data_IF_427330365261
#
_entry.id   IF_427330365261
#
_cell.length_a   1.000
_cell.length_b   1.000
_cell.length_c   1.000
_cell.angle_alpha   90.00
_cell.angle_beta   90.00
_cell.angle_gamma   90.00
#
_symmetry.space_group_name_H-M   'P 1'
#
loop_
_entity.id
_entity.type
_entity.pdbx_description
1 polymer ?
2 polymer ?
3 branched ?
4 non-polymer ?
5 non-polymer ?
6 non-polymer ?
7 non-polymer ?
8 water ?
#
# COMPACT_ATOMS: atom_id res chain seq x y z
C UNK A 1 -5.11 -22.01 -25.21
N UNK A 2 -3.96 -22.30 -24.57
CA UNK A 2 -2.96 -22.32 -23.49
C UNK A 2 -1.75 -21.39 -23.72
N UNK A 3 -1.55 -20.50 -22.75
CA UNK A 3 -0.83 -19.24 -22.94
C UNK A 3 0.57 -19.20 -22.35
N UNK A 4 0.73 -19.76 -21.15
CA UNK A 4 1.97 -19.58 -20.43
C UNK A 4 2.83 -20.81 -20.42
N UNK A 5 3.78 -20.85 -19.50
CA UNK A 5 4.62 -22.03 -19.28
C UNK A 5 4.50 -22.39 -17.82
N UNK A 6 4.47 -23.66 -17.47
CA UNK A 6 4.36 -24.01 -16.07
C UNK A 6 5.61 -24.69 -15.61
N UNK A 7 5.79 -24.63 -14.31
CA UNK A 7 6.94 -25.24 -13.70
C UNK A 7 6.44 -25.46 -12.31
N UNK A 8 7.21 -26.24 -11.54
CA UNK A 8 6.96 -26.53 -10.13
C UNK A 8 6.51 -25.28 -9.36
N UNK A 9 7.35 -24.25 -9.33
CA UNK A 9 7.07 -23.09 -8.49
C UNK A 9 6.92 -21.78 -9.18
N UNK A 10 6.41 -21.79 -10.40
CA UNK A 10 6.29 -20.54 -11.12
C UNK A 10 5.27 -20.65 -12.24
N UNK A 11 5.04 -19.54 -12.93
CA UNK A 11 4.25 -19.53 -14.14
C UNK A 11 4.74 -18.41 -15.02
N UNK A 12 5.29 -18.75 -16.17
CA UNK A 12 5.80 -17.75 -17.08
C UNK A 12 4.75 -17.43 -18.13
N UNK A 13 4.39 -16.16 -18.25
CA UNK A 13 3.46 -15.70 -19.27
C UNK A 13 4.02 -15.76 -20.70
N UNK A 14 4.55 -16.90 -21.10
CA UNK A 14 5.01 -17.06 -22.47
C UNK A 14 4.88 -18.49 -22.99
N UNK A 15 4.72 -18.62 -24.30
CA UNK A 15 4.48 -19.93 -24.91
C UNK A 15 5.78 -20.63 -25.31
N UNK A 16 6.08 -21.71 -24.58
CA UNK A 16 7.31 -22.47 -24.81
C UNK A 16 7.27 -23.37 -26.06
N UNK A 17 6.34 -23.12 -26.96
CA UNK A 17 6.32 -23.81 -28.22
C UNK A 17 7.58 -23.51 -29.00
N UNK A 18 8.14 -22.33 -28.81
CA UNK A 18 9.43 -22.01 -29.43
C UNK A 18 10.57 -22.71 -28.70
N UNK A 19 10.29 -23.24 -27.51
CA UNK A 19 11.28 -23.93 -26.70
C UNK A 19 12.36 -23.01 -26.18
N UNK A 20 11.97 -21.80 -25.77
CA UNK A 20 12.92 -20.75 -25.35
C UNK A 20 12.74 -20.40 -23.87
N UNK A 21 11.57 -20.71 -23.37
CA UNK A 21 11.19 -20.41 -22.02
C UNK A 21 12.03 -21.16 -21.00
N UNK A 22 12.68 -20.41 -20.12
CA UNK A 22 13.45 -20.95 -18.98
C UNK A 22 12.88 -20.47 -17.62
N UNK A 23 13.07 -21.28 -16.58
CA UNK A 23 12.67 -20.93 -15.21
C UNK A 23 13.15 -19.53 -14.84
N UNK A 24 12.29 -18.73 -14.19
CA UNK A 24 12.68 -17.37 -13.83
C UNK A 24 13.66 -17.37 -12.66
N UNK A 25 13.77 -18.50 -11.96
CA UNK A 25 14.81 -18.65 -10.97
C UNK A 25 16.14 -19.01 -11.63
N UNK A 26 16.15 -19.15 -12.95
CA UNK A 26 17.32 -19.74 -13.61
C UNK A 26 17.97 -18.96 -14.74
N UNK A 27 17.18 -18.30 -15.58
CA UNK A 27 17.78 -17.56 -16.68
C UNK A 27 16.94 -16.35 -17.04
N UNK A 28 17.61 -15.32 -17.59
CA UNK A 28 17.05 -14.08 -18.10
C UNK A 28 15.86 -14.30 -19.00
N UNK A 29 14.79 -13.52 -18.79
CA UNK A 29 13.55 -13.69 -19.54
C UNK A 29 13.46 -12.67 -20.64
N UNK A 30 14.52 -12.55 -21.41
CA UNK A 30 14.59 -11.50 -22.41
C UNK A 30 13.64 -11.73 -23.60
N UNK A 31 12.98 -12.89 -23.59
CA UNK A 31 11.91 -13.21 -24.56
C UNK A 31 10.55 -12.65 -24.14
N UNK A 32 10.36 -12.53 -22.82
CA UNK A 32 9.20 -11.93 -22.18
C UNK A 32 9.11 -10.45 -22.47
N UNK A 33 10.28 -9.84 -22.67
CA UNK A 33 10.41 -8.39 -22.84
C UNK A 33 11.83 -8.03 -23.19
N UNK A 34 11.99 -7.04 -24.07
CA UNK A 34 13.31 -6.62 -24.48
C UNK A 34 14.16 -6.38 -23.23
N UNK A 35 15.49 -6.37 -23.34
CA UNK A 35 16.24 -6.05 -22.13
C UNK A 35 16.03 -4.61 -21.69
N UNK A 36 15.96 -3.67 -22.63
CA UNK A 36 15.82 -2.28 -22.22
C UNK A 36 14.59 -2.07 -21.38
N UNK A 37 13.59 -2.92 -21.56
CA UNK A 37 12.42 -2.84 -20.73
C UNK A 37 12.73 -3.37 -19.35
N UNK A 38 13.66 -4.27 -19.23
CA UNK A 38 14.09 -4.61 -17.89
C UNK A 38 14.82 -3.44 -17.28
N UNK A 39 15.48 -2.65 -18.13
CA UNK A 39 16.25 -1.52 -17.65
C UNK A 39 15.33 -0.46 -17.07
N UNK A 40 14.22 -0.24 -17.74
CA UNK A 40 13.24 0.74 -17.32
C UNK A 40 12.57 0.28 -16.06
N UNK A 41 12.29 -1.02 -15.96
CA UNK A 41 11.81 -1.55 -14.70
C UNK A 41 12.75 -1.14 -13.57
N UNK A 42 14.05 -1.37 -13.78
CA UNK A 42 15.09 -0.98 -12.83
C UNK A 42 15.10 0.52 -12.59
N UNK A 43 15.16 1.30 -13.66
CA UNK A 43 14.99 2.74 -13.55
C UNK A 43 13.89 3.08 -12.55
N UNK A 44 12.71 2.47 -12.72
CA UNK A 44 11.66 2.77 -11.80
C UNK A 44 12.01 2.43 -10.36
N UNK A 45 12.30 1.17 -10.11
CA UNK A 45 12.69 0.72 -8.78
C UNK A 45 13.64 1.70 -8.13
N UNK A 46 14.56 2.25 -8.93
CA UNK A 46 15.49 3.26 -8.48
C UNK A 46 14.74 4.50 -7.98
N UNK A 47 13.95 5.06 -8.89
CA UNK A 47 13.08 6.19 -8.58
C UNK A 47 12.39 6.08 -7.22
N UNK A 48 11.66 4.97 -7.04
CA UNK A 48 10.87 4.78 -5.83
C UNK A 48 11.76 4.69 -4.63
N UNK A 49 12.97 4.14 -4.80
CA UNK A 49 13.95 4.12 -3.73
C UNK A 49 14.44 5.54 -3.44
N UNK A 50 14.84 6.21 -4.52
CA UNK A 50 15.23 7.60 -4.41
C UNK A 50 14.24 8.44 -3.63
N UNK A 51 13.01 8.58 -4.14
CA UNK A 51 11.97 9.38 -3.46
C UNK A 51 11.47 8.68 -2.21
N UNK A 52 11.11 7.43 -2.35
CA UNK A 52 10.47 6.72 -1.28
C UNK A 52 11.27 6.57 -0.02
N UNK A 53 12.58 6.37 -0.13
CA UNK A 53 13.34 6.12 1.09
C UNK A 53 13.55 7.37 1.94
N UNK A 54 13.95 8.48 1.30
CA UNK A 54 13.96 9.76 2.00
C UNK A 54 12.63 10.08 2.69
N UNK A 55 11.62 10.36 1.88
CA UNK A 55 10.33 10.75 2.36
C UNK A 55 9.91 9.92 3.55
N UNK A 56 9.99 8.61 3.43
CA UNK A 56 9.48 7.79 4.51
C UNK A 56 10.38 7.75 5.72
N UNK A 57 11.67 7.84 5.46
CA UNK A 57 12.64 7.69 6.54
C UNK A 57 12.64 8.98 7.33
N UNK A 58 12.57 10.07 6.58
CA UNK A 58 12.55 11.38 7.16
C UNK A 58 11.40 11.47 8.15
N UNK A 59 10.28 10.88 7.78
CA UNK A 59 9.13 10.82 8.66
C UNK A 59 9.45 10.27 10.07
N UNK A 60 10.15 9.15 10.15
CA UNK A 60 10.56 8.67 11.46
C UNK A 60 11.51 9.66 12.13
N UNK A 61 12.42 10.19 11.33
CA UNK A 61 13.50 11.03 11.85
C UNK A 61 12.98 12.29 12.51
N UNK A 62 12.21 13.04 11.74
CA UNK A 62 11.52 14.21 12.24
C UNK A 62 10.73 13.89 13.51
N UNK A 63 9.98 12.79 13.51
CA UNK A 63 9.24 12.38 14.71
C UNK A 63 10.16 12.21 15.91
N UNK A 64 11.46 12.18 15.67
CA UNK A 64 12.37 12.08 16.79
C UNK A 64 12.80 13.47 17.28
N UNK A 65 13.10 14.38 16.36
CA UNK A 65 13.53 15.73 16.72
C UNK A 65 12.42 16.55 17.38
N UNK A 66 11.18 16.08 17.27
CA UNK A 66 10.03 16.93 17.63
C UNK A 66 9.10 16.25 18.62
N UNK A 67 8.92 16.87 19.78
CA UNK A 67 8.19 16.20 20.84
C UNK A 67 6.71 16.31 20.54
N UNK A 68 6.36 17.33 19.76
CA UNK A 68 4.96 17.57 19.47
C UNK A 68 4.35 16.55 18.51
N UNK A 69 5.20 15.73 17.88
CA UNK A 69 4.74 14.72 16.94
C UNK A 69 4.38 13.43 17.66
N UNK A 70 5.03 13.16 18.78
CA UNK A 70 4.81 11.90 19.48
C UNK A 70 3.45 11.73 20.17
N UNK A 71 2.37 11.98 19.46
CA UNK A 71 1.03 11.81 20.03
C UNK A 71 0.33 10.59 19.45
N UNK A 72 -0.52 9.94 20.27
CA UNK A 72 -1.32 8.78 19.87
C UNK A 72 -1.97 8.86 18.49
N UNK A 73 -2.56 10.01 18.16
CA UNK A 73 -3.16 10.20 16.85
C UNK A 73 -2.14 10.14 15.70
N UNK A 74 -0.87 9.94 16.04
CA UNK A 74 0.21 9.93 15.06
C UNK A 74 0.91 8.58 14.89
N UNK A 75 0.72 7.72 15.87
CA UNK A 75 1.25 6.37 15.82
C UNK A 75 1.00 5.68 14.46
N UNK A 76 -0.26 5.59 14.06
CA UNK A 76 -0.65 4.89 12.83
C UNK A 76 0.10 5.44 11.63
N UNK A 77 0.43 6.73 11.69
CA UNK A 77 1.16 7.38 10.62
C UNK A 77 2.59 6.91 10.57
N UNK A 78 3.11 6.53 11.72
CA UNK A 78 4.47 6.06 11.78
C UNK A 78 4.44 4.64 11.25
N UNK A 79 3.46 3.87 11.70
CA UNK A 79 3.20 2.57 11.11
C UNK A 79 3.25 2.71 9.60
N UNK A 80 2.50 3.67 9.07
CA UNK A 80 2.46 3.90 7.63
C UNK A 80 3.83 4.07 6.97
N UNK A 81 4.74 4.79 7.61
CA UNK A 81 6.07 5.02 7.03
C UNK A 81 6.92 3.75 7.08
N UNK A 82 6.90 3.08 8.22
CA UNK A 82 7.60 1.81 8.43
C UNK A 82 7.19 0.79 7.39
N UNK A 83 5.88 0.68 7.20
CA UNK A 83 5.31 -0.16 6.18
C UNK A 83 6.02 0.17 4.89
N UNK A 84 5.96 1.43 4.51
CA UNK A 84 6.54 1.86 3.25
C UNK A 84 7.99 1.47 3.14
N UNK A 85 8.64 1.31 4.28
CA UNK A 85 10.06 1.04 4.22
C UNK A 85 10.30 -0.41 3.88
N UNK A 86 9.51 -1.30 4.47
CA UNK A 86 9.47 -2.71 4.01
C UNK A 86 9.25 -2.77 2.50
N UNK A 87 8.25 -2.04 2.04
CA UNK A 87 8.02 -1.89 0.62
C UNK A 87 9.26 -1.45 -0.15
N UNK A 88 10.11 -0.63 0.48
CA UNK A 88 11.31 -0.22 -0.21
C UNK A 88 12.36 -1.31 -0.16
N UNK A 89 12.85 -1.60 1.04
CA UNK A 89 13.97 -2.52 1.20
C UNK A 89 13.64 -3.96 0.90
N UNK A 90 12.45 -4.41 1.30
CA UNK A 90 11.99 -5.73 0.95
C UNK A 90 11.57 -5.93 -0.51
N UNK A 91 10.95 -4.93 -1.10
CA UNK A 91 10.53 -5.00 -2.48
C UNK A 91 11.44 -4.21 -3.40
N UNK A 92 11.30 -2.90 -3.37
CA UNK A 92 11.88 -2.03 -4.39
C UNK A 92 13.32 -2.37 -4.74
N UNK A 93 14.12 -2.67 -3.73
CA UNK A 93 15.58 -2.75 -3.90
C UNK A 93 15.97 -4.12 -4.42
N UNK A 94 15.42 -5.15 -3.80
CA UNK A 94 15.44 -6.51 -4.34
C UNK A 94 15.15 -6.56 -5.83
N UNK A 95 13.94 -6.18 -6.19
CA UNK A 95 13.57 -6.01 -7.58
C UNK A 95 14.52 -5.16 -8.42
N UNK A 96 15.28 -4.26 -7.81
CA UNK A 96 16.23 -3.49 -8.60
C UNK A 96 17.38 -4.40 -8.93
N UNK A 97 17.77 -5.21 -7.97
CA UNK A 97 18.86 -6.11 -8.19
C UNK A 97 18.51 -7.17 -9.24
N UNK A 98 17.41 -7.88 -8.99
CA UNK A 98 16.96 -8.98 -9.83
C UNK A 98 16.58 -8.51 -11.20
N UNK A 99 15.94 -7.35 -11.29
CA UNK A 99 15.60 -6.83 -12.61
C UNK A 99 16.83 -6.71 -13.49
N UNK A 100 17.96 -6.44 -12.83
CA UNK A 100 19.19 -6.15 -13.55
C UNK A 100 19.89 -7.39 -14.09
N UNK A 101 19.44 -8.54 -13.60
CA UNK A 101 19.86 -9.86 -14.09
C UNK A 101 18.90 -10.35 -15.16
N UNK A 102 17.63 -9.95 -15.03
CA UNK A 102 16.59 -10.37 -15.95
C UNK A 102 15.80 -11.57 -15.46
N UNK A 103 15.97 -11.95 -14.19
CA UNK A 103 15.23 -13.08 -13.63
C UNK A 103 15.38 -13.12 -12.11
N UNK A 104 14.52 -13.88 -11.43
CA UNK A 104 14.51 -13.87 -9.96
C UNK A 104 15.63 -14.70 -9.32
N UNK A 105 16.83 -14.13 -9.34
CA UNK A 105 18.03 -14.82 -8.92
C UNK A 105 17.97 -15.51 -7.54
N UNK A 106 17.17 -15.02 -6.61
CA UNK A 106 17.26 -15.58 -5.27
C UNK A 106 16.46 -16.86 -5.06
N UNK A 107 16.04 -17.48 -6.16
CA UNK A 107 15.29 -18.72 -6.05
C UNK A 107 13.93 -18.54 -5.41
N UNK A 108 13.30 -19.65 -5.01
CA UNK A 108 11.94 -19.70 -4.45
C UNK A 108 11.86 -19.21 -3.01
N UNK A 109 12.80 -19.65 -2.19
CA UNK A 109 12.95 -19.06 -0.88
C UNK A 109 13.08 -17.54 -1.04
N UNK A 110 13.89 -17.11 -2.00
CA UNK A 110 13.99 -15.69 -2.31
C UNK A 110 12.63 -15.13 -2.60
N UNK A 111 11.84 -15.90 -3.36
CA UNK A 111 10.52 -15.49 -3.78
C UNK A 111 9.55 -15.44 -2.61
N UNK A 112 9.71 -16.37 -1.69
CA UNK A 112 8.91 -16.36 -0.49
C UNK A 112 9.19 -15.18 0.43
N UNK A 113 10.46 -14.89 0.66
CA UNK A 113 10.83 -13.74 1.48
C UNK A 113 10.39 -12.47 0.80
N UNK A 114 10.98 -12.25 -0.38
CA UNK A 114 10.76 -11.03 -1.12
C UNK A 114 9.26 -10.80 -1.23
N UNK A 115 8.54 -11.85 -1.57
CA UNK A 115 7.10 -11.76 -1.64
C UNK A 115 6.49 -11.42 -0.30
N UNK A 116 6.95 -12.09 0.76
CA UNK A 116 6.33 -11.92 2.07
C UNK A 116 6.47 -10.52 2.64
N UNK A 117 7.67 -9.96 2.59
CA UNK A 117 7.87 -8.62 3.11
C UNK A 117 7.27 -7.54 2.22
N UNK A 118 7.45 -7.67 0.92
CA UNK A 118 6.80 -6.75 -0.02
C UNK A 118 5.29 -6.75 0.16
N UNK A 119 4.76 -7.91 0.53
CA UNK A 119 3.33 -8.07 0.72
C UNK A 119 2.92 -7.61 2.12
N UNK A 120 3.69 -8.04 3.12
CA UNK A 120 3.43 -7.60 4.48
C UNK A 120 3.40 -6.08 4.51
N UNK A 121 4.49 -5.47 4.07
CA UNK A 121 4.62 -4.02 4.00
C UNK A 121 3.41 -3.30 3.44
N UNK A 122 2.97 -3.69 2.25
CA UNK A 122 1.84 -3.02 1.61
C UNK A 122 0.47 -3.23 2.25
N UNK A 123 0.35 -4.20 3.14
CA UNK A 123 -0.92 -4.46 3.82
C UNK A 123 -1.03 -3.68 5.10
N UNK A 124 0.07 -3.62 5.84
CA UNK A 124 0.17 -2.75 7.00
C UNK A 124 -0.20 -1.35 6.54
N UNK A 125 0.38 -0.92 5.42
CA UNK A 125 0.11 0.40 4.90
C UNK A 125 -1.39 0.54 4.67
N UNK A 126 -1.97 -0.39 3.92
CA UNK A 126 -3.41 -0.39 3.67
C UNK A 126 -4.20 -0.30 4.96
N UNK A 127 -4.07 -1.29 5.83
CA UNK A 127 -4.76 -1.27 7.11
C UNK A 127 -4.43 -0.07 7.99
N UNK A 128 -3.24 0.50 7.82
CA UNK A 128 -2.96 1.76 8.47
C UNK A 128 -4.00 2.74 8.01
N UNK A 129 -3.95 3.08 6.73
CA UNK A 129 -4.98 3.90 6.12
C UNK A 129 -6.43 3.62 6.58
N UNK A 130 -6.76 2.37 6.83
CA UNK A 130 -8.05 2.02 7.38
C UNK A 130 -8.13 2.48 8.83
N UNK A 131 -7.41 1.80 9.72
CA UNK A 131 -7.35 2.18 11.13
C UNK A 131 -7.36 3.70 11.32
N UNK A 132 -6.51 4.39 10.55
CA UNK A 132 -6.51 5.84 10.57
C UNK A 132 -7.93 6.39 10.47
N UNK A 133 -8.57 6.26 9.32
CA UNK A 133 -9.93 6.75 9.11
C UNK A 133 -10.92 6.43 10.26
N UNK A 134 -10.84 5.21 10.77
CA UNK A 134 -11.61 4.80 11.95
C UNK A 134 -11.33 5.69 13.17
N UNK A 135 -10.06 5.90 13.50
CA UNK A 135 -9.71 6.79 14.61
C UNK A 135 -10.24 8.20 14.35
N UNK A 136 -9.95 8.75 13.19
CA UNK A 136 -10.41 10.08 12.87
C UNK A 136 -11.94 10.21 12.98
N UNK A 137 -12.62 9.14 12.68
CA UNK A 137 -14.06 9.12 12.78
C UNK A 137 -14.47 9.15 14.24
N UNK A 138 -13.88 8.25 15.03
CA UNK A 138 -14.14 8.18 16.45
C UNK A 138 -13.92 9.54 17.14
N UNK A 139 -12.71 10.06 16.96
CA UNK A 139 -12.28 11.31 17.59
C UNK A 139 -13.15 12.54 17.19
N UNK A 140 -13.61 12.55 15.95
CA UNK A 140 -14.28 13.73 15.44
C UNK A 140 -15.80 13.60 15.40
N UNK A 141 -16.31 12.47 14.92
CA UNK A 141 -17.75 12.25 14.87
C UNK A 141 -18.29 11.92 16.26
N UNK A 142 -17.37 11.77 17.22
CA UNK A 142 -17.73 11.49 18.62
C UNK A 142 -18.89 10.51 18.72
N UNK A 143 -18.76 9.35 18.07
CA UNK A 143 -19.89 8.42 17.94
C UNK A 143 -20.21 7.76 19.27
N UNK A 144 -19.19 7.52 20.08
CA UNK A 144 -19.37 6.98 21.42
C UNK A 144 -19.23 8.15 22.37
N UNK A 145 -20.23 8.37 23.20
CA UNK A 145 -20.18 9.51 24.12
C UNK A 145 -19.20 9.26 25.25
N UNK A 146 -18.69 10.36 25.80
CA UNK A 146 -17.75 10.34 26.92
C UNK A 146 -16.49 9.55 26.62
N UNK A 147 -16.24 9.27 25.34
CA UNK A 147 -15.05 8.52 24.93
C UNK A 147 -13.89 9.40 24.41
N UNK A 148 -12.72 9.24 25.03
CA UNK A 148 -11.50 9.92 24.59
C UNK A 148 -10.43 8.93 24.15
N UNK A 149 -9.88 9.18 22.98
CA UNK A 149 -8.87 8.32 22.36
C UNK A 149 -7.48 8.53 22.99
N UNK A 150 -6.96 7.47 23.62
CA UNK A 150 -5.65 7.52 24.27
C UNK A 150 -4.56 6.67 23.65
N UNK A 151 -3.38 6.68 24.26
CA UNK A 151 -2.24 5.91 23.76
C UNK A 151 -2.57 4.43 23.66
N UNK A 152 -3.38 3.93 24.57
CA UNK A 152 -3.64 2.50 24.58
C UNK A 152 -4.50 2.05 23.40
N UNK A 153 -5.27 2.97 22.85
CA UNK A 153 -6.04 2.67 21.64
C UNK A 153 -5.09 2.72 20.45
N UNK A 154 -4.28 3.78 20.41
CA UNK A 154 -3.30 3.94 19.33
C UNK A 154 -2.50 2.66 19.14
N UNK A 155 -2.06 2.08 20.24
CA UNK A 155 -1.30 0.83 20.25
C UNK A 155 -2.05 -0.35 19.59
N UNK A 156 -3.24 -0.68 20.08
CA UNK A 156 -4.06 -1.68 19.40
C UNK A 156 -4.21 -1.32 17.93
N UNK A 157 -4.65 -0.09 17.66
CA UNK A 157 -4.79 0.37 16.29
C UNK A 157 -3.68 -0.21 15.44
N UNK A 158 -2.44 0.02 15.85
CA UNK A 158 -1.25 -0.45 15.14
C UNK A 158 -1.15 -1.97 15.12
N UNK A 159 -1.29 -2.59 16.28
CA UNK A 159 -1.26 -4.03 16.37
C UNK A 159 -2.24 -4.63 15.37
N UNK A 160 -3.48 -4.14 15.41
CA UNK A 160 -4.50 -4.61 14.52
C UNK A 160 -4.09 -4.57 13.05
N UNK A 161 -3.37 -3.53 12.62
CA UNK A 161 -2.88 -3.52 11.24
C UNK A 161 -1.89 -4.67 10.99
N UNK A 162 -1.06 -4.98 12.00
CA UNK A 162 -0.10 -6.06 11.92
C UNK A 162 -0.72 -7.41 11.80
N UNK A 163 -1.70 -7.66 12.64
CA UNK A 163 -2.49 -8.89 12.56
C UNK A 163 -3.20 -9.00 11.21
N UNK A 164 -4.06 -8.04 10.87
CA UNK A 164 -4.63 -7.96 9.52
C UNK A 164 -3.65 -8.30 8.40
N UNK A 165 -2.49 -7.64 8.42
CA UNK A 165 -1.45 -7.84 7.41
C UNK A 165 -0.89 -9.26 7.41
N UNK A 166 -0.55 -9.80 8.58
CA UNK A 166 -0.15 -11.21 8.64
C UNK A 166 -1.25 -12.12 8.11
N UNK A 167 -2.50 -11.79 8.43
CA UNK A 167 -3.65 -12.56 7.94
C UNK A 167 -3.70 -12.68 6.40
N UNK A 168 -2.82 -11.98 5.71
CA UNK A 168 -2.80 -12.03 4.26
C UNK A 168 -1.44 -12.46 3.68
N UNK A 169 -0.36 -12.07 4.33
CA UNK A 169 0.98 -12.37 3.84
C UNK A 169 1.46 -13.78 4.26
N UNK A 170 0.97 -14.26 5.40
CA UNK A 170 1.37 -15.54 5.96
C UNK A 170 0.73 -16.78 5.29
N UNK A 171 -0.58 -16.76 5.01
CA UNK A 171 -1.20 -17.92 4.35
C UNK A 171 -0.39 -18.51 3.16
N UNK A 172 -0.01 -17.67 2.18
CA UNK A 172 0.72 -18.13 1.01
C UNK A 172 2.03 -18.83 1.37
N UNK A 173 2.57 -18.51 2.54
CA UNK A 173 3.83 -19.13 2.97
C UNK A 173 3.60 -20.54 3.48
N UNK A 174 2.35 -20.89 3.74
CA UNK A 174 2.06 -22.21 4.30
C UNK A 174 0.90 -22.96 3.65
N UNK A 175 0.55 -22.61 2.42
CA UNK A 175 -0.30 -23.50 1.65
C UNK A 175 -1.54 -22.91 1.05
N UNK A 176 -2.00 -21.80 1.61
CA UNK A 176 -3.19 -21.17 1.03
C UNK A 176 -2.77 -20.01 0.14
N UNK A 177 -3.00 -20.20 -1.15
CA UNK A 177 -2.26 -19.50 -2.18
C UNK A 177 -0.74 -19.73 -2.05
N UNK A 178 0.05 -18.95 -2.81
CA UNK A 178 1.51 -19.13 -2.82
C UNK A 178 2.20 -17.92 -3.47
N UNK A 179 3.51 -17.77 -3.21
CA UNK A 179 4.28 -16.69 -3.82
C UNK A 179 5.02 -17.13 -5.09
N UNK A 180 4.92 -16.37 -6.17
CA UNK A 180 5.60 -16.75 -7.39
C UNK A 180 6.05 -15.49 -8.11
N UNK A 181 7.20 -15.55 -8.78
CA UNK A 181 7.59 -14.39 -9.58
C UNK A 181 6.43 -13.99 -10.45
N UNK A 182 5.97 -12.75 -10.34
CA UNK A 182 4.85 -12.31 -11.12
C UNK A 182 5.42 -11.36 -12.13
N UNK A 183 4.58 -10.92 -13.06
CA UNK A 183 4.93 -9.89 -14.01
C UNK A 183 5.99 -10.30 -15.01
N UNK A 184 7.11 -9.58 -15.01
CA UNK A 184 8.24 -9.93 -15.84
C UNK A 184 9.19 -10.85 -15.07
N UNK A 185 8.69 -11.37 -13.95
CA UNK A 185 9.35 -12.39 -13.15
C UNK A 185 10.57 -11.92 -12.35
N UNK A 186 10.71 -10.62 -12.14
CA UNK A 186 11.81 -10.14 -11.29
C UNK A 186 11.35 -9.95 -9.85
N UNK A 187 10.05 -9.78 -9.65
CA UNK A 187 9.49 -9.70 -8.29
C UNK A 187 8.54 -10.84 -8.06
N UNK A 188 8.18 -11.05 -6.79
CA UNK A 188 7.39 -12.19 -6.39
C UNK A 188 6.14 -11.79 -5.66
N UNK A 189 4.99 -11.90 -6.31
CA UNK A 189 3.71 -11.59 -5.71
C UNK A 189 2.84 -12.77 -5.29
N UNK A 190 1.66 -12.48 -4.77
CA UNK A 190 0.71 -13.52 -4.40
C UNK A 190 0.20 -14.10 -5.70
N UNK A 191 -0.18 -15.38 -5.67
CA UNK A 191 -0.79 -15.99 -6.86
C UNK A 191 -2.30 -15.80 -6.89
N UNK A 192 -2.77 -15.11 -7.92
CA UNK A 192 -4.17 -14.74 -8.00
C UNK A 192 -4.65 -14.82 -9.44
N UNK A 193 -3.82 -15.33 -10.33
CA UNK A 193 -4.22 -15.38 -11.73
C UNK A 193 -4.14 -16.80 -12.27
N UNK A 194 -3.45 -17.64 -11.51
CA UNK A 194 -3.34 -19.06 -11.78
C UNK A 194 -4.31 -19.80 -10.88
N UNK A 195 -5.08 -20.71 -11.47
CA UNK A 195 -6.07 -21.48 -10.70
C UNK A 195 -5.43 -22.74 -10.17
N UNK A 196 -4.59 -22.60 -9.15
CA UNK A 196 -3.70 -23.68 -8.74
C UNK A 196 -4.27 -24.50 -7.57
N UNK A 197 -5.16 -25.43 -7.92
CA UNK A 197 -5.91 -26.21 -6.93
C UNK A 197 -5.12 -26.75 -5.72
N UNK A 198 -3.87 -27.12 -5.90
CA UNK A 198 -3.15 -27.72 -4.78
C UNK A 198 -3.00 -26.76 -3.59
N UNK A 199 -3.35 -25.48 -3.80
CA UNK A 199 -3.24 -24.42 -2.77
C UNK A 199 -4.49 -23.52 -2.63
N UNK A 200 -5.46 -23.71 -3.54
CA UNK A 200 -6.78 -23.10 -3.41
C UNK A 200 -6.76 -21.62 -3.69
N UNK A 201 -5.89 -21.23 -4.62
CA UNK A 201 -5.84 -19.86 -5.08
C UNK A 201 -7.22 -19.24 -5.29
N UNK A 202 -8.10 -19.97 -5.95
CA UNK A 202 -9.48 -19.52 -6.19
C UNK A 202 -10.14 -18.91 -4.94
N UNK A 203 -10.06 -19.63 -3.83
CA UNK A 203 -10.69 -19.18 -2.60
C UNK A 203 -9.96 -17.97 -2.01
N UNK A 204 -8.69 -18.13 -1.67
CA UNK A 204 -7.88 -17.04 -1.15
C UNK A 204 -8.09 -15.75 -1.91
N UNK A 205 -8.00 -15.83 -3.23
CA UNK A 205 -8.32 -14.72 -4.11
C UNK A 205 -9.56 -13.96 -3.71
N UNK A 206 -10.63 -14.68 -3.41
CA UNK A 206 -11.89 -14.04 -2.98
C UNK A 206 -11.71 -13.42 -1.60
N UNK A 207 -11.29 -14.25 -0.66
CA UNK A 207 -11.05 -13.81 0.69
C UNK A 207 -10.20 -12.57 0.68
N UNK A 208 -9.14 -12.58 -0.12
CA UNK A 208 -8.40 -11.37 -0.44
C UNK A 208 -9.32 -10.27 -0.90
N UNK A 209 -9.96 -10.50 -2.03
CA UNK A 209 -10.83 -9.51 -2.60
C UNK A 209 -11.81 -8.91 -1.59
N UNK A 210 -12.39 -9.77 -0.77
CA UNK A 210 -13.47 -9.35 0.10
C UNK A 210 -12.97 -8.69 1.38
N UNK A 211 -12.24 -9.46 2.20
CA UNK A 211 -11.66 -8.93 3.43
C UNK A 211 -10.62 -7.84 3.18
N UNK A 212 -9.75 -8.04 2.23
CA UNK A 212 -8.68 -7.11 2.08
C UNK A 212 -8.86 -6.08 1.03
N UNK A 213 -10.04 -6.01 0.44
CA UNK A 213 -10.36 -4.88 -0.41
C UNK A 213 -11.66 -4.24 -0.01
N UNK A 214 -12.76 -4.96 -0.14
CA UNK A 214 -14.05 -4.35 0.08
C UNK A 214 -14.29 -3.85 1.49
N UNK A 215 -14.02 -4.66 2.48
CA UNK A 215 -14.05 -4.16 3.84
C UNK A 215 -13.38 -2.78 3.96
N UNK A 216 -12.04 -2.72 3.79
CA UNK A 216 -11.34 -1.43 3.79
C UNK A 216 -12.11 -0.36 3.02
N UNK A 217 -12.32 -0.61 1.74
CA UNK A 217 -13.04 0.31 0.88
C UNK A 217 -14.30 0.87 1.53
N UNK A 218 -15.12 -0.01 2.07
CA UNK A 218 -16.35 0.42 2.73
C UNK A 218 -16.05 1.25 3.97
N UNK A 219 -15.41 0.63 4.96
CA UNK A 219 -15.03 1.34 6.17
C UNK A 219 -14.52 2.74 5.86
N UNK A 220 -13.41 2.81 5.13
CA UNK A 220 -12.86 4.09 4.72
C UNK A 220 -13.89 5.04 4.14
N UNK A 221 -14.73 4.56 3.24
CA UNK A 221 -15.78 5.44 2.72
C UNK A 221 -16.83 5.87 3.76
N UNK A 222 -17.25 4.92 4.57
CA UNK A 222 -18.14 5.28 5.65
C UNK A 222 -17.48 6.33 6.53
N UNK A 223 -16.42 5.95 7.24
CA UNK A 223 -15.83 6.82 8.23
C UNK A 223 -15.57 8.20 7.71
N UNK A 224 -15.06 8.31 6.50
CA UNK A 224 -14.82 9.64 6.00
C UNK A 224 -16.09 10.35 5.59
N UNK A 225 -17.05 9.65 4.99
CA UNK A 225 -18.35 10.24 4.72
C UNK A 225 -18.90 10.88 5.99
N UNK A 226 -19.03 10.05 7.03
CA UNK A 226 -19.50 10.49 8.36
C UNK A 226 -18.87 11.78 8.78
N UNK A 227 -17.56 11.86 8.53
CA UNK A 227 -16.74 12.96 8.98
C UNK A 227 -16.95 14.19 8.12
N UNK A 228 -16.99 14.01 6.81
CA UNK A 228 -17.27 15.12 5.92
C UNK A 228 -18.72 15.53 6.15
N UNK A 229 -19.48 14.64 6.77
CA UNK A 229 -20.82 15.00 7.21
C UNK A 229 -20.73 15.90 8.43
N UNK A 230 -20.33 15.31 9.56
CA UNK A 230 -20.14 16.01 10.83
C UNK A 230 -19.58 17.43 10.68
N UNK A 231 -18.54 17.57 9.88
CA UNK A 231 -17.87 18.86 9.72
C UNK A 231 -18.61 19.81 8.79
N UNK A 232 -19.29 19.25 7.81
CA UNK A 232 -20.10 20.08 6.93
C UNK A 232 -21.29 20.65 7.71
N UNK A 233 -21.79 19.85 8.65
CA UNK A 233 -22.92 20.25 9.49
C UNK A 233 -22.51 21.35 10.47
N UNK A 234 -21.48 21.07 11.25
CA UNK A 234 -20.92 22.04 12.20
C UNK A 234 -20.57 23.38 11.55
N UNK A 235 -20.19 23.36 10.29
CA UNK A 235 -19.95 24.57 9.55
C UNK A 235 -21.20 25.38 9.33
N UNK A 236 -22.27 24.70 8.97
CA UNK A 236 -23.53 25.33 8.66
C UNK A 236 -24.05 26.01 9.89
N UNK A 237 -23.82 25.35 11.01
CA UNK A 237 -24.44 25.69 12.28
C UNK A 237 -23.64 26.79 12.90
N UNK A 238 -22.62 27.20 12.15
CA UNK A 238 -21.68 28.20 12.61
C UNK A 238 -21.17 28.96 11.42
N UNK A 239 -22.05 29.60 10.70
CA UNK A 239 -21.67 30.41 9.57
C UNK A 239 -20.85 31.60 9.99
N UNK A 240 -21.09 32.05 11.21
CA UNK A 240 -20.54 33.31 11.65
C UNK A 240 -19.04 33.22 11.60
N UNK A 241 -18.53 32.01 11.68
CA UNK A 241 -17.09 31.75 11.70
C UNK A 241 -16.53 31.46 10.31
N UNK A 242 -15.54 32.25 9.89
CA UNK A 242 -14.89 32.04 8.60
C UNK A 242 -13.86 30.88 8.70
N UNK A 243 -13.23 30.73 9.85
CA UNK A 243 -12.31 29.64 10.08
C UNK A 243 -12.99 28.29 9.96
N UNK A 244 -14.11 28.12 10.67
CA UNK A 244 -14.87 26.87 10.58
C UNK A 244 -15.35 26.66 9.15
N UNK A 245 -15.40 27.75 8.41
CA UNK A 245 -15.78 27.70 7.01
C UNK A 245 -14.66 27.08 6.19
N UNK A 246 -13.45 27.60 6.38
CA UNK A 246 -12.24 27.02 5.78
C UNK A 246 -12.07 25.57 6.18
N UNK A 247 -11.97 25.30 7.48
CA UNK A 247 -11.83 23.93 7.96
C UNK A 247 -12.70 22.96 7.15
N UNK A 248 -14.02 23.14 7.22
CA UNK A 248 -14.95 22.26 6.53
C UNK A 248 -14.65 22.13 5.06
N UNK A 249 -14.23 23.24 4.46
CA UNK A 249 -13.91 23.26 3.04
C UNK A 249 -12.63 22.45 2.80
N UNK A 250 -11.61 22.69 3.62
CA UNK A 250 -10.35 22.01 3.42
C UNK A 250 -10.42 20.55 3.83
N UNK A 251 -11.17 20.24 4.87
CA UNK A 251 -11.33 18.84 5.25
C UNK A 251 -11.98 18.03 4.14
N UNK A 252 -12.94 18.62 3.45
CA UNK A 252 -13.55 17.92 2.32
C UNK A 252 -12.47 17.64 1.27
N UNK A 253 -11.83 18.69 0.76
CA UNK A 253 -10.77 18.57 -0.24
C UNK A 253 -9.81 17.40 0.05
N UNK A 254 -9.33 17.29 1.28
CA UNK A 254 -8.51 16.15 1.68
C UNK A 254 -9.19 14.79 1.60
N UNK A 255 -10.40 14.68 2.15
CA UNK A 255 -11.05 13.37 2.14
C UNK A 255 -11.30 12.90 0.72
N UNK A 256 -11.51 13.84 -0.18
CA UNK A 256 -11.63 13.47 -1.58
C UNK A 256 -10.33 12.81 -2.06
N UNK A 257 -9.24 13.55 -1.95
CA UNK A 257 -7.90 13.02 -2.15
C UNK A 257 -7.69 11.64 -1.51
N UNK A 258 -7.82 11.54 -0.19
CA UNK A 258 -7.61 10.27 0.49
C UNK A 258 -8.24 9.13 -0.27
N UNK A 259 -9.47 9.38 -0.70
CA UNK A 259 -10.30 8.37 -1.35
C UNK A 259 -9.87 8.09 -2.80
N UNK A 260 -9.91 9.11 -3.65
CA UNK A 260 -9.31 9.02 -4.98
C UNK A 260 -7.97 8.28 -4.98
N UNK A 261 -7.05 8.78 -4.18
CA UNK A 261 -5.74 8.16 -4.08
C UNK A 261 -5.82 6.69 -3.64
N UNK A 262 -6.88 6.31 -2.93
CA UNK A 262 -6.96 4.94 -2.44
C UNK A 262 -7.42 3.99 -3.51
N UNK A 263 -8.25 4.49 -4.41
CA UNK A 263 -8.72 3.67 -5.50
C UNK A 263 -7.57 3.50 -6.46
N UNK A 264 -6.85 4.58 -6.70
CA UNK A 264 -5.67 4.51 -7.56
C UNK A 264 -4.69 3.40 -7.14
N UNK A 265 -4.57 3.20 -5.84
CA UNK A 265 -3.68 2.19 -5.31
C UNK A 265 -4.23 0.78 -5.50
N UNK A 266 -5.41 0.51 -4.95
CA UNK A 266 -5.93 -0.86 -4.92
C UNK A 266 -6.96 -1.23 -6.01
N UNK A 267 -7.46 -0.26 -6.77
CA UNK A 267 -8.41 -0.59 -7.84
C UNK A 267 -7.83 -1.54 -8.90
N UNK A 268 -6.66 -1.19 -9.46
CA UNK A 268 -6.01 -2.06 -10.45
C UNK A 268 -5.90 -3.52 -10.03
N UNK A 269 -5.45 -3.80 -8.82
CA UNK A 269 -5.34 -5.19 -8.40
C UNK A 269 -6.71 -5.84 -8.26
N UNK A 270 -7.66 -5.09 -7.72
CA UNK A 270 -8.99 -5.65 -7.62
C UNK A 270 -9.61 -5.80 -9.02
N UNK A 271 -9.48 -4.75 -9.84
CA UNK A 271 -9.95 -4.78 -11.24
C UNK A 271 -9.43 -5.96 -12.04
N UNK A 272 -8.13 -6.22 -11.91
CA UNK A 272 -7.50 -7.34 -12.58
C UNK A 272 -7.88 -8.67 -11.93
N UNK A 273 -7.63 -8.81 -10.64
CA UNK A 273 -7.99 -10.04 -9.95
C UNK A 273 -9.38 -10.50 -10.34
N UNK A 274 -10.28 -9.54 -10.45
CA UNK A 274 -11.66 -9.82 -10.77
C UNK A 274 -11.80 -10.28 -12.23
N UNK A 275 -11.46 -9.37 -13.14
CA UNK A 275 -11.54 -9.64 -14.58
C UNK A 275 -10.90 -10.97 -14.97
N UNK A 276 -9.85 -11.35 -14.26
CA UNK A 276 -9.15 -12.61 -14.45
C UNK A 276 -10.00 -13.76 -13.93
N UNK A 277 -10.46 -13.61 -12.70
CA UNK A 277 -11.38 -14.57 -12.09
C UNK A 277 -12.60 -14.81 -12.98
N UNK A 278 -13.00 -13.78 -13.73
CA UNK A 278 -14.24 -13.85 -14.48
C UNK A 278 -14.02 -13.91 -16.00
N UNK A 279 -12.77 -14.12 -16.41
CA UNK A 279 -12.42 -14.40 -17.80
C UNK A 279 -11.28 -15.41 -17.74
N UNK A 280 -11.55 -16.58 -17.16
CA UNK A 280 -10.47 -17.53 -16.89
C UNK A 280 -9.80 -18.08 -18.15
N UNK A 281 -10.53 -18.12 -19.25
CA UNK A 281 -9.91 -18.43 -20.52
C UNK A 281 -9.40 -17.18 -21.21
N UNK A 282 -8.26 -16.67 -20.77
CA UNK A 282 -7.77 -15.40 -21.28
C UNK A 282 -6.30 -15.23 -20.97
N UNK A 283 -5.56 -14.74 -21.97
CA UNK A 283 -4.12 -14.58 -21.85
C UNK A 283 -3.75 -13.17 -21.41
N UNK A 284 -2.93 -13.06 -20.38
CA UNK A 284 -2.50 -11.76 -19.88
C UNK A 284 -0.98 -11.52 -19.93
N UNK A 285 -0.55 -10.58 -20.77
CA UNK A 285 0.84 -10.14 -20.85
C UNK A 285 1.61 -9.94 -19.55
N UNK A 286 2.93 -10.12 -19.61
CA UNK A 286 3.78 -10.02 -18.42
C UNK A 286 4.06 -8.56 -18.07
N UNK A 287 3.91 -7.67 -19.05
CA UNK A 287 3.94 -6.22 -18.82
C UNK A 287 2.60 -5.78 -18.22
N UNK A 288 1.50 -6.12 -18.88
CA UNK A 288 0.17 -5.83 -18.37
C UNK A 288 -0.03 -6.40 -16.96
N UNK A 289 0.58 -7.53 -16.68
CA UNK A 289 0.49 -8.12 -15.34
C UNK A 289 1.24 -7.29 -14.31
N UNK A 290 2.02 -6.38 -14.86
CA UNK A 290 2.84 -5.46 -14.10
C UNK A 290 2.05 -4.17 -13.71
N UNK A 291 1.14 -3.74 -14.60
CA UNK A 291 0.32 -2.56 -14.36
C UNK A 291 -0.21 -2.43 -12.91
N UNK A 292 -1.04 -3.40 -12.45
CA UNK A 292 -1.64 -3.27 -11.11
C UNK A 292 -0.56 -3.07 -10.07
N UNK A 293 0.57 -3.74 -10.22
CA UNK A 293 1.62 -3.65 -9.21
C UNK A 293 2.41 -2.33 -9.29
N UNK A 294 2.38 -1.70 -10.44
CA UNK A 294 3.02 -0.42 -10.64
C UNK A 294 2.32 0.59 -9.75
N UNK A 295 1.00 0.62 -9.84
CA UNK A 295 0.20 1.51 -9.02
C UNK A 295 0.38 1.23 -7.54
N UNK A 296 0.18 -0.02 -7.13
CA UNK A 296 0.30 -0.37 -5.72
C UNK A 296 1.66 -0.04 -5.09
N UNK A 297 2.75 -0.02 -5.87
CA UNK A 297 4.05 0.25 -5.28
C UNK A 297 4.32 1.74 -5.13
N UNK A 298 3.89 2.53 -6.10
CA UNK A 298 4.12 3.98 -6.08
C UNK A 298 3.49 4.70 -4.87
N UNK A 299 2.54 4.02 -4.21
CA UNK A 299 1.89 4.55 -3.05
C UNK A 299 2.89 4.68 -1.91
N UNK A 300 4.02 3.99 -2.00
CA UNK A 300 5.05 4.13 -0.99
C UNK A 300 5.75 5.46 -1.15
N UNK A 301 5.43 6.16 -2.23
CA UNK A 301 5.88 7.55 -2.38
C UNK A 301 4.72 8.49 -2.04
N UNK A 302 3.57 8.30 -2.68
CA UNK A 302 2.49 9.26 -2.56
C UNK A 302 1.63 9.18 -1.29
N UNK A 303 1.66 8.05 -0.60
CA UNK A 303 1.02 8.02 0.70
C UNK A 303 1.80 8.85 1.71
N UNK A 304 3.12 8.67 1.77
CA UNK A 304 3.80 9.63 2.67
C UNK A 304 3.47 11.08 2.30
N UNK A 305 3.52 11.43 1.03
CA UNK A 305 3.25 12.79 0.60
C UNK A 305 1.89 13.30 1.03
N UNK A 306 0.90 12.43 1.05
CA UNK A 306 -0.49 12.87 1.20
C UNK A 306 -0.86 12.89 2.68
N UNK A 307 -0.47 11.84 3.38
CA UNK A 307 -0.81 11.65 4.79
C UNK A 307 0.23 12.20 5.74
N UNK A 308 1.37 12.67 5.22
CA UNK A 308 2.44 13.14 6.08
C UNK A 308 2.95 14.49 5.64
N UNK A 309 3.34 14.64 4.40
CA UNK A 309 3.89 15.90 3.98
C UNK A 309 2.77 16.91 3.89
N UNK A 310 1.56 16.41 3.68
CA UNK A 310 0.43 17.31 3.53
C UNK A 310 -0.25 17.50 4.88
N UNK A 311 0.23 16.79 5.90
CA UNK A 311 -0.25 16.93 7.28
C UNK A 311 0.42 18.16 7.92
N UNK A 312 -0.40 19.10 8.39
CA UNK A 312 0.14 20.41 8.79
C UNK A 312 1.24 20.31 9.84
N UNK A 313 0.98 19.58 10.93
CA UNK A 313 2.01 19.33 11.96
C UNK A 313 3.35 18.86 11.34
N UNK A 314 3.34 17.66 10.75
CA UNK A 314 4.55 17.06 10.20
C UNK A 314 5.32 17.98 9.28
N UNK A 315 4.63 18.64 8.37
CA UNK A 315 5.28 19.45 7.36
C UNK A 315 6.26 20.46 7.95
N UNK A 316 5.81 21.19 8.97
CA UNK A 316 6.60 22.19 9.64
C UNK A 316 7.95 21.68 10.07
N UNK A 317 7.92 20.62 10.85
CA UNK A 317 9.12 20.03 11.42
C UNK A 317 10.05 19.50 10.35
N UNK A 318 9.54 19.25 9.16
CA UNK A 318 10.43 18.86 8.10
C UNK A 318 11.19 20.10 7.64
N UNK A 319 10.44 21.06 7.12
CA UNK A 319 10.99 22.34 6.68
C UNK A 319 11.99 22.92 7.68
N UNK A 320 11.70 22.70 8.98
CA UNK A 320 12.55 23.07 10.11
C UNK A 320 13.82 22.24 10.13
N UNK A 321 13.64 20.93 10.05
CA UNK A 321 14.72 19.97 10.13
C UNK A 321 15.57 20.08 8.89
N UNK A 322 14.90 20.11 7.75
CA UNK A 322 15.59 20.21 6.46
C UNK A 322 16.40 21.50 6.36
N UNK A 323 15.78 22.62 6.74
CA UNK A 323 16.47 23.90 6.71
C UNK A 323 17.19 24.25 8.03
N UNK A 324 17.70 23.18 8.64
CA UNK A 324 18.85 23.21 9.56
C UNK A 324 18.61 23.76 10.95
N UNK A 325 17.43 23.46 11.51
CA UNK A 325 17.06 23.93 12.83
C UNK A 325 16.24 25.21 12.81
N UNK A 326 16.47 26.02 11.78
CA UNK A 326 15.82 27.33 11.63
C UNK A 326 14.71 27.27 10.60
N UNK A 327 13.80 28.25 10.64
CA UNK A 327 12.71 28.41 9.67
C UNK A 327 11.50 27.50 9.92
N UNK B 1 -15.33 21.83 16.51
CA UNK B 1 -14.57 20.63 16.17
C UNK B 1 -13.11 20.99 15.94
N UNK B 2 -12.89 22.22 15.48
CA UNK B 2 -11.57 22.66 15.02
C UNK B 2 -10.41 22.20 15.90
N UNK B 3 -10.69 21.88 17.15
CA UNK B 3 -9.65 21.38 18.04
C UNK B 3 -9.23 19.99 17.67
N UNK B 4 -10.19 19.07 17.69
CA UNK B 4 -9.94 17.70 17.26
C UNK B 4 -9.44 17.61 15.83
N UNK B 5 -10.04 18.37 14.91
CA UNK B 5 -9.52 18.50 13.55
C UNK B 5 -8.01 18.70 13.52
N UNK B 6 -7.51 19.56 14.40
CA UNK B 6 -6.08 19.86 14.46
C UNK B 6 -5.26 18.67 14.93
N UNK B 7 -5.75 18.00 15.97
CA UNK B 7 -5.05 16.84 16.56
C UNK B 7 -4.86 15.75 15.51
N UNK B 8 -5.81 15.65 14.58
CA UNK B 8 -5.76 14.67 13.51
C UNK B 8 -4.91 15.17 12.34
N UNK B 9 -4.53 16.45 12.38
CA UNK B 9 -3.73 17.04 11.33
C UNK B 9 -4.50 17.36 10.07
N UNK B 10 -5.82 17.13 10.13
CA UNK B 10 -6.74 17.44 9.03
C UNK B 10 -6.98 18.93 8.77
N UNK B 11 -6.87 19.75 9.82
CA UNK B 11 -6.92 21.20 9.67
C UNK B 11 -6.06 21.85 10.75
X LIG C 1 10.83 -24.69 -22.59
X LIG C 1 10.96 -25.49 -21.30
X LIG C 1 12.34 -26.09 -21.25
X LIG C 1 12.62 -26.96 -22.45
X LIG C 1 12.39 -26.25 -23.79
X LIG C 1 11.83 -27.21 -24.84
X LIG C 1 10.07 -24.91 -19.00
X LIG C 1 9.86 -23.76 -18.07
X LIG C 1 10.82 -24.66 -20.09
X LIG C 1 12.34 -26.85 -20.07
X LIG C 1 14.00 -27.25 -22.31
X LIG C 1 11.59 -25.08 -23.75
X LIG C 1 10.58 -27.77 -24.49
X LIG C 1 9.54 -25.98 -18.71
X LIG C 2 14.42 -28.62 -22.51
X LIG C 2 15.79 -28.46 -23.15
X LIG C 2 16.54 -29.78 -23.22
X LIG C 2 16.56 -30.55 -21.89
X LIG C 2 15.11 -30.61 -21.30
X LIG C 2 15.04 -31.17 -19.85
X LIG C 2 16.07 -26.51 -24.60
X LIG C 2 16.20 -25.91 -25.97
X LIG C 2 15.70 -27.78 -24.46
X LIG C 2 17.86 -29.50 -23.62
X LIG C 2 17.30 -31.79 -22.07
X LIG C 2 14.50 -29.34 -21.30
X LIG C 2 13.73 -31.17 -19.27
X LIG C 2 16.32 -25.82 -23.63
X LIG D 1 -6.17 -6.98 -3.30
X LIG D 1 -7.23 -6.74 -4.38
X LIG D 1 -7.91 -8.05 -4.79
X LIG D 1 -6.89 -9.07 -5.25
X LIG D 1 -5.54 -9.05 -4.60
X LIG D 1 -5.16 -8.07 -3.76
X LIG D 1 -3.81 -8.18 -3.14
X LIG D 1 -2.66 -8.16 -3.83
X LIG D 1 -1.45 -7.48 -3.27
X LIG D 1 -0.32 -7.46 -4.00
X LIG D 1 0.84 -6.75 -3.52
X LIG D 1 1.99 -6.90 -4.16
X LIG D 1 3.09 -5.90 -4.00
X LIG D 1 4.19 -5.99 -4.76
X LIG D 1 5.08 -4.84 -4.87
X LIG D 1 -6.87 -7.50 -2.04
X LIG D 1 -5.52 -5.62 -2.96
X LIG D 1 -4.58 -10.13 -4.96
X LIG D 1 -1.45 -6.83 -1.88
X LIG D 1 2.95 -4.68 -3.12
X LIG E 1 -12.65 -12.20 -7.16
X LIG E 1 -11.63 -12.42 -6.43
X LIG E 1 -12.42 -11.54 -8.21
X LIG E 1 -14.03 -12.68 -6.80
X LIG F 1 -18.46 18.92 -1.89
X LIG F 1 -18.21 17.75 -1.09
X LIG F 1 -19.94 18.98 -2.32
X LIG F 1 -20.32 17.82 -3.10
X LIG F 1 -20.16 20.28 -3.07
X LIG F 1 -21.55 20.41 -3.35
X LIG F 1 -19.73 21.44 -2.16
X LIG F 1 -19.92 22.69 -2.87
X LIG F 1 -18.26 21.30 -1.80
X LIG F 1 -18.07 20.06 -1.11
X LIG F 1 -17.83 22.35 -0.77
X LIG F 1 -16.47 22.14 -0.37
X LIG F 1 -18.32 16.43 -1.62
X LIG F 1 -17.70 15.58 -0.52
X LIG F 1 -17.68 14.09 -0.82
X LIG F 1 -17.05 13.44 0.41
X LIG F 1 -17.02 11.95 0.22
X LIG F 1 -16.44 11.29 1.46
X LIG F 1 -16.48 9.79 1.20
X LIG F 1 -15.93 9.05 2.40
X LIG G 1 20.08 23.80 5.99
X LIG G 1 19.52 24.93 6.11
X LIG G 1 20.29 23.27 4.53
X LIG G 1 19.36 24.08 3.62
X LIG G 1 19.42 23.88 2.08
X LIG G 1 19.14 22.49 1.50
X LIG G 1 19.16 22.62 -0.06
X LIG G 1 18.85 21.26 -0.72
X LIG G 1 18.75 21.31 -2.26
X LIG G 1 18.44 19.89 -2.79
X LIG G 1 18.26 19.91 -4.33
X LIG G 1 17.99 18.53 -4.95
X LIG G 1 19.22 17.71 -4.62
X LIG G 1 19.20 16.26 -5.11
X LIG G 1 19.12 16.01 -6.62
X LIG G 1 19.20 14.48 -6.79
X LIG G 1 19.15 14.04 -8.26
#
# INVERSE_FOLDING_TARGET
XMCGTEGPNFYVPFSNKTGVVRSPFEAPQYYLAEPWQFSMLAAYMFLLIMLGFPINFLTLYVTVQHKKLRTPLNYILLNLAVADLFMVFGGFTTTLYTSLHGYFVFGPTGCNLEGFFATLGGEIALWSLVVLAIERYVVVCKPMSNFRFGENHAIMGVAFTWVMALACAAPPLVGWSRYIPEGMQCSCGIDYYTPHEETNNESFVIYMFVVHFIIPLIVIFFCYGQLVFTVKEAAAQQQESATTQKAEKEVTRMVIIYVIAFLICWLPYAGVAFYIFTHQGSCFGPIFMTIPAFFAKTSAVYNPVIYIMMNKQFRNCMVTTLCCGKNPLGDDEASTTVSKTETSQVAPA
ILENLKDCGLF
NAG C1 C2 C3 C4 C5 C6 C7 C8 N2 O3 O4 O5 O6 O7
NAG C1 C2 C3 C4 C5 C6 C7 C8 N2 O3 O4 O5 O6 O7
RET C1 C2 C3 C4 C5 C6 C7 C8 C9 C10 C11 C12 C13 C14 C15 C16 C17 C18 C19 C20
ACT C O OXT CH3
BOG C1 O1 C2 O2 C3 O3 C4 O4 C5 O5 C6 O6 C1' C2' C3' C4' C5' C6' C7' C8'
PLM C1 O2 C2 C3 C4 C5 C6 C7 C8 C9 CA CB CC CD CE CF CG
#
